data_IF_161130886353
#
_entry.id   IF_161130886353
#
_cell.length_a   1.000
_cell.length_b   1.000
_cell.length_c   1.000
_cell.angle_alpha   90.00
_cell.angle_beta   90.00
_cell.angle_gamma   90.00
#
_symmetry.space_group_name_H-M   'P 1'
#
loop_
_entity.id
_entity.type
_entity.pdbx_description
1 polymer ?
#
# COMPACT_ATOMS: atom_id res chain seq x y z
N UNK A 1 32.48 5.65 7.54
CA UNK A 1 31.38 5.82 8.99
C UNK A 1 30.97 4.93 10.17
N UNK A 2 31.55 4.38 10.73
CA UNK A 2 31.04 3.48 11.94
C UNK A 2 29.66 3.55 11.75
N UNK A 3 28.55 1.87 10.89
CA UNK A 3 27.53 2.27 11.12
C UNK A 3 26.74 2.35 12.46
N UNK A 4 25.55 3.56 12.41
CA UNK A 4 24.45 3.34 13.51
C UNK A 4 24.48 1.76 14.06
N UNK A 5 24.91 2.18 15.36
CA UNK A 5 24.27 0.68 15.91
C UNK A 5 23.13 0.52 16.44
N UNK A 6 22.30 -0.17 15.69
CA UNK A 6 20.80 -0.67 15.36
C UNK A 6 19.94 -1.81 16.67
N UNK A 7 21.13 -2.20 17.24
CA UNK A 7 20.90 -3.41 18.01
C UNK A 7 20.20 -3.24 18.90
N UNK A 8 19.67 -1.60 18.94
CA UNK A 8 18.46 -0.99 20.29
C UNK A 8 17.40 -1.21 19.73
N UNK A 9 17.24 -1.41 18.27
CA UNK A 9 15.82 -1.16 17.42
C UNK A 9 15.15 -2.60 17.97
N UNK A 10 13.63 -2.39 18.81
CA UNK A 10 12.98 -4.25 18.63
C UNK A 10 12.32 -4.29 17.59
N UNK A 11 11.54 -3.33 16.62
CA UNK A 11 10.66 -3.47 15.70
C UNK A 11 11.27 -2.62 14.33
N UNK A 12 10.67 -3.05 13.18
CA UNK A 12 10.86 -2.39 12.27
C UNK A 12 9.88 -1.92 11.34
N UNK A 13 9.05 -0.78 10.98
CA UNK A 13 8.21 -0.84 9.87
C UNK A 13 8.35 -0.66 8.47
N UNK A 14 8.23 -0.70 7.66
CA UNK A 14 8.77 -0.96 6.47
C UNK A 14 7.63 -0.73 5.45
N UNK A 15 6.98 0.56 4.87
CA UNK A 15 6.24 0.37 3.72
C UNK A 15 6.49 0.27 2.57
N UNK A 16 4.99 -0.26 1.90
CA UNK A 16 5.12 -1.28 0.30
C UNK A 16 5.73 -0.15 -0.58
N UNK A 17 4.19 0.21 -0.66
CA UNK A 17 4.53 0.84 -2.33
C UNK A 17 5.56 2.19 -2.43
N UNK A 18 6.16 1.72 -3.58
CA UNK A 18 8.03 2.86 -4.15
C UNK A 18 8.88 2.74 -2.61
N UNK A 19 8.69 1.93 -1.85
CA UNK A 19 9.47 1.81 -0.85
C UNK A 19 10.27 0.29 -0.52
N UNK A 20 9.82 -0.77 -0.78
CA UNK A 20 10.23 -1.99 -1.33
C UNK A 20 10.84 -2.71 -2.43
N UNK A 21 10.10 -1.68 -3.33
CA UNK A 21 10.49 -2.18 -4.96
C UNK A 21 10.99 -0.50 -5.83
N UNK A 22 11.29 -0.12 -6.42
CA UNK A 22 11.34 1.21 -7.36
C UNK A 22 10.52 1.71 -8.20
N UNK A 23 10.02 2.75 -7.82
CA UNK A 23 9.11 3.28 -8.59
C UNK A 23 8.63 3.00 -10.63
N UNK A 24 9.94 2.39 -10.96
CA UNK A 24 9.64 2.22 -12.21
C UNK A 24 9.75 0.97 -12.83
N UNK A 25 9.11 0.40 -11.76
CA UNK A 25 8.22 -1.00 -11.73
C UNK A 25 6.59 -1.10 -12.17
N UNK A 26 6.39 0.57 -12.05
CA UNK A 26 4.89 1.16 -12.70
C UNK A 26 3.42 0.78 -11.92
N UNK A 27 3.81 0.10 -10.65
CA UNK A 27 2.80 -0.75 -10.18
C UNK A 27 1.60 0.06 -9.61
N UNK A 28 2.27 0.85 -8.69
CA UNK A 28 0.88 2.03 -8.82
C UNK A 28 0.58 2.80 -9.92
N UNK A 29 0.64 2.88 -10.84
CA UNK A 29 0.26 3.34 -12.26
C UNK A 29 -0.92 2.37 -12.80
N UNK A 30 -0.77 0.71 -12.59
CA UNK A 30 -1.84 -0.05 -12.70
C UNK A 30 -2.84 -0.19 -11.70
N UNK A 31 -2.54 0.11 -10.42
CA UNK A 31 -3.80 0.85 -9.18
C UNK A 31 -4.43 2.04 -9.57
N UNK A 32 -3.60 3.29 -10.01
CA UNK A 32 -4.34 4.14 -10.61
C UNK A 32 -5.16 4.15 -11.21
N UNK A 33 -4.97 3.23 -12.15
CA UNK A 33 -5.43 3.19 -13.49
C UNK A 33 -7.16 2.52 -13.30
N UNK A 34 -6.77 1.58 -12.33
CA UNK A 34 -7.70 0.67 -11.89
C UNK A 34 -8.83 1.28 -11.57
N UNK A 35 -8.31 2.11 -10.53
CA UNK A 35 -9.31 3.68 -9.50
C UNK A 35 -9.90 4.42 -10.07
N UNK A 36 -9.35 4.72 -11.29
CA UNK A 36 -10.05 5.53 -12.07
C UNK A 36 -11.28 4.74 -12.82
N UNK A 37 -10.82 3.39 -13.56
CA UNK A 37 -11.96 2.65 -13.87
C UNK A 37 -12.59 2.46 -13.33
N UNK A 38 -13.01 1.99 -11.49
CA UNK A 38 -13.74 1.91 -10.48
C UNK A 38 -14.94 3.02 -10.68
N UNK A 39 -14.12 4.26 -10.35
CA UNK A 39 -15.00 5.92 -10.27
C UNK A 39 -15.88 6.12 -11.41
N UNK A 40 -15.05 5.81 -12.52
CA UNK A 40 -15.79 5.96 -13.78
C UNK A 40 -16.92 5.08 -13.88
N UNK A 41 -17.07 3.70 -13.61
CA UNK A 41 -18.04 2.85 -13.77
C UNK A 41 -18.96 3.02 -12.21
N UNK A 42 -18.56 3.35 -11.12
CA UNK A 42 -19.59 3.26 -10.32
C UNK A 42 -20.28 4.38 -10.16
N UNK A 43 -19.61 5.43 -10.74
CA UNK A 43 -20.47 7.07 -10.06
C UNK A 43 -20.94 7.39 -12.06
N UNK A 44 -21.12 6.33 -12.83
CA UNK A 44 -21.37 6.58 -14.09
C UNK A 44 -20.76 8.52 -14.98
N UNK A 45 -18.98 8.05 -14.56
CA UNK A 45 -18.57 9.42 -15.14
C UNK A 45 -17.54 9.52 -16.07
N UNK A 46 -17.26 10.51 -16.63
CA UNK A 46 -16.32 9.89 -17.61
C UNK A 46 -14.74 10.45 -17.38
N UNK A 47 -14.01 10.00 -17.84
CA UNK A 47 -12.85 10.09 -17.68
C UNK A 47 -12.15 11.15 -16.66
N UNK A 48 -11.98 12.29 -17.29
CA UNK A 48 -12.14 13.80 -16.83
C UNK A 48 -12.72 13.90 -15.50
N UNK A 49 -14.10 13.63 -15.34
CA UNK A 49 -14.87 13.65 -14.50
C UNK A 49 -14.05 13.34 -12.90
N UNK A 50 -13.77 11.54 -13.62
CA UNK A 50 -13.45 10.70 -12.53
C UNK A 50 -11.98 11.24 -11.75
N UNK A 51 -11.05 11.59 -12.60
CA UNK A 51 -9.57 12.06 -12.21
C UNK A 51 -10.36 13.78 -11.71
N UNK A 52 -10.99 13.97 -12.11
CA UNK A 52 -11.24 15.31 -11.06
C UNK A 52 -11.94 15.12 -9.64
N UNK A 53 -12.39 14.42 -9.83
CA UNK A 53 -12.87 13.48 -8.30
C UNK A 53 -12.02 13.12 -7.69
N UNK A 54 -11.37 12.32 -8.36
CA UNK A 54 -10.18 11.32 -7.45
C UNK A 54 -9.31 12.61 -6.85
N UNK A 55 -8.97 13.54 -7.48
CA UNK A 55 -8.18 14.59 -7.05
C UNK A 55 -8.51 15.65 -5.90
N UNK A 56 -9.98 15.76 -6.25
CA UNK A 56 -10.66 16.29 -5.19
C UNK A 56 -10.44 15.61 -4.04
N UNK A 57 -11.32 13.86 -3.95
CA UNK A 57 -11.11 13.27 -2.52
C UNK A 57 -9.56 13.36 -2.20
N UNK A 58 -8.47 13.27 -2.91
CA UNK A 58 -7.21 13.10 -2.66
C UNK A 58 -7.16 14.33 -1.22
N UNK A 59 -7.29 15.33 -1.80
CA UNK A 59 -7.05 16.33 -1.39
C UNK A 59 -7.97 16.43 0.37
N UNK A 60 -9.24 16.07 0.19
CA UNK A 60 -9.86 16.92 0.78
C UNK A 60 -10.32 15.16 2.34
N UNK A 61 -9.64 14.17 1.67
CA UNK A 61 -9.73 13.04 2.59
C UNK A 61 -8.31 12.62 2.57
N UNK A 62 -7.60 12.80 1.85
CA UNK A 62 -6.44 12.14 1.47
C UNK A 62 -6.59 10.95 0.84
N UNK A 63 -7.53 10.01 0.31
CA UNK A 63 -7.47 9.17 -0.45
C UNK A 63 -8.47 9.06 -1.07
N UNK A 64 -8.93 8.56 -2.61
CA UNK A 64 -9.62 8.23 -3.17
C UNK A 64 -10.69 7.26 -2.81
N UNK A 65 -10.16 6.83 -2.14
CA UNK A 65 -11.03 5.27 -0.99
C UNK A 65 -12.18 6.07 0.19
N UNK A 66 -11.43 7.28 1.14
CA UNK A 66 -11.82 7.89 2.24
C UNK A 66 -13.19 8.72 1.97
N UNK A 67 -12.49 9.69 0.39
CA UNK A 67 -13.47 10.20 -0.30
C UNK A 67 -14.95 9.63 -0.76
N UNK A 68 -15.04 8.16 -1.48
CA UNK A 68 -15.60 7.08 -2.04
C UNK A 68 -16.55 6.71 -0.41
N UNK A 69 -15.89 5.90 0.54
CA UNK A 69 -16.37 6.09 1.88
C UNK A 69 -17.42 7.16 2.47
N UNK A 70 -16.97 8.25 2.59
CA UNK A 70 -17.45 9.26 2.99
C UNK A 70 -18.67 10.14 1.96
N UNK A 71 -18.81 10.12 0.76
CA UNK A 71 -19.71 10.97 -0.22
C UNK A 71 -20.71 9.73 -0.76
N UNK A 72 -19.92 8.42 -0.78
CA UNK A 72 -20.93 7.48 -1.38
C UNK A 72 -20.90 6.23 -0.65
N UNK A 73 -21.07 5.99 0.59
CA UNK A 73 -21.34 4.85 1.21
C UNK A 73 -20.60 3.57 0.93
N UNK A 74 -19.57 3.66 0.16
CA UNK A 74 -18.57 2.77 -0.75
C UNK A 74 -17.98 1.74 0.45
N UNK A 75 -18.66 0.07 -0.10
CA UNK A 75 -18.30 -0.76 0.71
C UNK A 75 -16.55 -1.01 0.42
N UNK A 76 -15.23 -0.59 1.17
CA UNK A 76 -14.05 -0.74 1.12
C UNK A 76 -13.49 -2.13 0.97
N UNK A 77 -14.17 -3.28 0.91
CA UNK A 77 -13.11 -4.20 0.71
C UNK A 77 -13.20 -4.96 -0.51
N UNK A 78 -14.85 -4.73 -1.39
CA UNK A 78 -14.49 -5.34 -2.94
C UNK A 78 -13.83 -4.26 -3.61
N UNK A 79 -13.84 -2.54 -3.66
CA UNK A 79 -13.19 -2.00 -3.84
C UNK A 79 -11.03 -2.13 -4.00
N UNK A 80 -10.95 -2.53 -2.72
CA UNK A 80 -9.46 -2.81 -2.54
C UNK A 80 -9.44 -3.77 -3.37
N UNK A 81 -10.41 -5.06 -3.05
CA UNK A 81 -9.70 -6.19 -4.02
C UNK A 81 -9.84 -5.75 -5.77
N UNK A 82 -10.77 -5.07 -5.98
CA UNK A 82 -10.48 -5.20 -7.21
C UNK A 82 -9.03 -4.00 -8.15
N UNK A 83 -8.96 -2.85 -7.33
CA UNK A 83 -7.51 -2.00 -7.41
C UNK A 83 -6.55 -2.62 -7.32
N UNK A 84 -6.34 -3.82 -6.43
CA UNK A 84 -5.54 -4.19 -5.77
C UNK A 84 -4.93 -5.38 -6.80
N UNK A 85 -6.01 -6.08 -7.37
CA UNK A 85 -6.01 -7.06 -8.49
C UNK A 85 -4.78 -6.44 -9.63
N UNK A 86 -3.38 -6.12 -9.28
CA UNK A 86 -2.64 -6.08 -10.55
C UNK A 86 -1.58 -7.18 -10.75
N UNK A 87 -1.41 -7.01 -12.39
CA UNK A 87 -0.16 -8.08 -12.89
C UNK A 87 1.21 -7.08 -12.01
N UNK A 88 1.68 -8.89 -11.43
CA UNK A 88 3.28 -8.80 -10.97
C UNK A 88 4.19 -9.70 -11.69
N UNK A 89 3.98 -10.19 -13.26
CA UNK A 89 4.48 -11.18 -13.95
C UNK A 89 5.54 -10.70 -14.28
N UNK A 90 6.29 -9.11 -14.45
CA UNK A 90 7.17 -8.39 -14.52
C UNK A 90 8.41 -8.13 -12.87
N UNK A 91 7.68 -8.35 -11.88
CA UNK A 91 8.21 -8.53 -10.68
C UNK A 91 9.38 -9.72 -10.13
N UNK A 92 10.73 -9.28 -10.38
CA UNK A 92 11.84 -10.37 -10.20
C UNK A 92 11.96 -10.33 -8.60
N UNK A 93 12.42 -11.98 -8.13
CA UNK A 93 12.62 -11.16 -6.36
C UNK A 93 14.12 -10.78 -6.66
N UNK A 94 14.11 -9.67 -5.13
CA UNK A 94 15.54 -9.27 -4.91
C UNK A 94 15.95 -9.55 -3.79
N UNK A 95 17.28 -10.70 -4.15
CA UNK A 95 17.99 -11.70 -3.22
C UNK A 95 18.57 -10.51 -2.45
N UNK A 96 19.49 -9.68 -2.85
CA UNK A 96 20.05 -8.75 -2.11
C UNK A 96 19.03 -7.61 -1.03
N UNK A 97 17.91 -7.27 -1.49
CA UNK A 97 17.39 -6.81 -0.56
C UNK A 97 16.91 -7.59 0.75
N UNK A 98 16.79 -9.06 0.23
CA UNK A 98 15.87 -9.71 1.21
C UNK A 98 17.08 -10.00 2.76
N UNK A 99 18.43 -10.36 2.02
CA UNK A 99 19.37 -10.64 2.80
C UNK A 99 19.85 -9.43 3.52
N UNK A 100 19.98 -7.70 2.90
CA UNK A 100 19.52 -6.58 3.80
C UNK A 100 18.16 -6.56 4.41
N UNK A 101 16.95 -7.09 4.69
CA UNK A 101 16.59 -7.08 5.54
C UNK A 101 16.41 -7.86 6.94
N UNK A 102 16.86 -9.40 6.36
CA UNK A 102 17.28 -10.32 7.11
C UNK A 102 18.25 -10.01 8.09
N UNK A 103 19.46 -9.19 7.56
CA UNK A 103 20.17 -8.70 8.48
C UNK A 103 20.13 -7.50 9.66
N UNK A 104 18.71 -7.15 9.68
CA UNK A 104 18.68 -6.18 10.54
C UNK A 104 17.99 -6.81 11.51
N UNK A 105 18.42 -6.66 12.69
CA UNK A 105 17.99 -6.73 14.11
C UNK A 105 16.49 -7.07 14.72
N UNK A 106 15.53 -7.72 15.25
CA UNK A 106 14.40 -7.43 15.95
C UNK A 106 13.69 -7.74 14.78
N UNK A 107 12.36 -7.55 15.18
CA UNK A 107 10.92 -7.97 14.49
C UNK A 107 10.67 -6.92 13.45
N UNK A 108 10.28 -7.25 11.55
CA UNK A 108 10.42 -6.74 10.74
C UNK A 108 8.34 -6.68 10.21
N UNK A 109 8.45 -5.55 9.85
CA UNK A 109 6.61 -5.89 9.82
C UNK A 109 6.51 -4.93 8.35
N UNK A 110 5.48 -5.37 7.72
CA UNK A 110 4.91 -4.09 6.44
C UNK A 110 3.90 -3.39 7.13
N UNK A 111 4.02 -2.10 6.90
CA UNK A 111 2.75 -1.42 7.08
C UNK A 111 2.50 -0.34 5.94
N UNK A 112 1.30 -0.81 5.31
CA UNK A 112 1.06 0.15 3.86
C UNK A 112 -0.72 0.94 4.33
N UNK A 113 -0.74 1.88 2.90
CA UNK A 113 -1.83 2.32 2.92
C UNK A 113 -3.13 1.49 1.84
N UNK A 114 -1.87 0.31 1.24
CA UNK A 114 -2.88 -0.63 0.45
C UNK A 114 -3.68 -1.72 1.21
N UNK A 115 -3.89 -2.85 0.78
CA UNK A 115 -4.81 -3.89 1.76
C UNK A 115 -3.41 -4.94 2.36
N UNK A 116 -3.82 -5.51 2.92
CA UNK A 116 -2.52 -6.43 3.61
C UNK A 116 -2.70 -7.41 2.42
N UNK A 117 -3.73 -7.88 1.23
CA UNK A 117 -3.38 -9.04 0.38
C UNK A 117 -2.64 -8.26 -0.67
N UNK A 118 -3.04 -6.76 -0.83
CA UNK A 118 -1.60 -6.56 -1.69
C UNK A 118 -0.41 -6.35 -1.44
N UNK A 119 0.02 -5.67 -0.19
CA UNK A 119 1.58 -5.63 0.32
C UNK A 119 2.24 -7.26 0.35
N UNK A 120 1.37 -8.24 0.85
CA UNK A 120 1.61 -9.89 0.55
C UNK A 120 1.86 -10.42 -0.68
N UNK A 121 0.75 -9.81 -1.51
CA UNK A 121 1.35 -10.59 -3.29
C UNK A 121 2.65 -9.92 -3.92
N UNK A 122 2.47 -8.71 -3.39
CA UNK A 122 4.38 -7.60 -3.82
C UNK A 122 4.92 -8.13 -3.28
N UNK A 123 5.05 -8.64 -1.64
CA UNK A 123 6.37 -9.11 -1.04
C UNK A 123 6.48 -10.57 -1.43
N UNK A 124 5.45 -11.30 -1.62
CA UNK A 124 6.09 -12.57 -2.37
C UNK A 124 6.35 -12.89 -3.86
N UNK A 125 6.26 -11.56 -4.77
CA UNK A 125 6.84 -11.68 -5.79
C UNK A 125 8.10 -10.82 -5.87
N UNK A 126 8.58 -10.53 -4.76
CA UNK A 126 9.85 -9.77 -4.51
C UNK A 126 10.87 -10.80 -3.42
N UNK A 127 9.85 -11.81 -3.33
CA UNK A 127 11.09 -12.94 -2.67
C UNK A 127 10.92 -12.40 -1.24
N UNK A 128 10.19 -11.94 -0.75
CA UNK A 128 10.59 -10.84 0.78
C UNK A 128 9.57 -11.06 2.01
N UNK A 129 8.32 -12.25 1.38
CA UNK A 129 7.57 -12.57 2.36
C UNK A 129 8.08 -12.59 3.15
N UNK A 130 8.89 -13.91 3.61
CA UNK A 130 9.18 -14.89 4.96
C UNK A 130 10.26 -13.34 5.83
N UNK A 131 11.11 -12.41 5.01
CA UNK A 131 11.74 -11.95 5.83
C UNK A 131 10.34 -10.96 6.58
N UNK A 132 9.04 -10.78 6.47
CA UNK A 132 8.82 -9.81 7.41
C UNK A 132 7.40 -11.34 8.31
N UNK A 133 7.55 -10.32 9.95
CA UNK A 133 6.83 -11.14 11.12
C UNK A 133 5.18 -11.00 10.59
N UNK A 134 4.85 -9.58 10.17
CA UNK A 134 3.47 -9.46 9.90
C UNK A 134 3.68 -8.56 8.74
N UNK A 135 1.95 -8.48 8.21
CA UNK A 135 1.43 -7.37 7.06
C UNK A 135 0.56 -6.79 7.92
N UNK A 136 0.40 -5.47 7.82
CA UNK A 136 -0.79 -4.97 8.04
C UNK A 136 -1.22 -3.72 6.72
N UNK A 137 -2.25 -3.77 6.31
CA UNK A 137 -3.08 -3.11 5.45
C UNK A 137 -3.88 -1.92 5.69
N UNK A 138 -5.12 -1.30 5.21
CA UNK A 138 -5.52 -0.03 5.39
C UNK A 138 -6.55 -0.52 6.55
N UNK A 139 -7.02 -1.97 6.37
CA UNK A 139 -7.59 -2.27 6.73
C UNK A 139 -7.77 -2.64 8.37
N UNK A 140 -6.42 -2.72 8.71
CA UNK A 140 -5.89 -2.94 10.30
C UNK A 140 -5.79 -1.43 11.14
N UNK A 141 -6.01 -0.53 10.31
CA UNK A 141 -6.08 0.79 10.69
C UNK A 141 -7.93 1.10 10.63
N UNK A 142 -8.87 0.73 10.62
CA UNK A 142 -9.62 1.39 10.39
C UNK A 142 -10.27 1.66 9.26
N UNK A 143 -9.54 1.92 8.18
CA UNK A 143 -9.43 2.63 6.90
C UNK A 143 -9.30 3.86 7.23
N UNK A 144 -8.13 4.22 8.09
CA UNK A 144 -7.50 5.45 8.14
C UNK A 144 -5.98 5.26 7.74
N UNK A 145 -5.65 6.41 6.46
CA UNK A 145 -4.56 5.94 6.23
C UNK A 145 -3.36 7.34 6.69
N UNK A 146 -2.47 6.58 6.78
CA UNK A 146 -1.10 7.19 7.06
C UNK A 146 -0.83 8.36 5.89
N UNK A 147 -0.41 9.68 6.26
CA UNK A 147 0.13 9.83 7.71
C UNK A 147 -0.29 10.47 9.29
N UNK A 148 -1.48 10.30 9.28
CA UNK A 148 -3.09 10.77 9.87
C UNK A 148 -2.75 9.55 11.36
N UNK A 149 -2.28 9.94 12.60
CA UNK A 149 -1.38 9.82 13.69
C UNK A 149 -2.47 8.59 14.36
N UNK A 150 -3.91 8.06 13.94
CA UNK A 150 -5.19 7.14 14.45
C UNK A 150 -4.81 5.87 13.61
N UNK A 151 -4.32 6.20 12.48
CA UNK A 151 -3.63 4.99 11.60
C UNK A 151 -2.31 4.04 12.15
N UNK A 152 -1.89 5.14 12.81
CA UNK A 152 -0.53 4.12 14.41
C UNK A 152 -0.65 3.91 14.76
N UNK A 153 -1.85 4.41 15.57
CA UNK A 153 -2.55 3.74 17.12
C UNK A 153 -3.29 2.71 16.85
N UNK A 154 -3.93 2.18 15.79
CA UNK A 154 -4.54 1.15 15.43
C UNK A 154 -3.75 0.15 15.26
N UNK A 155 -2.36 0.09 15.17
CA UNK A 155 -1.67 -1.08 14.81
C UNK A 155 -0.54 -1.35 15.39
#
# INVERSE_FOLDING_TARGET
MPKADLAHVETWVFDMDNTLYPPELRLFDQVSAKITAFVMRELALERTEADALRSRYFRDYGTTLAGLMAAHGLDPDPYLAEVHAIDLSGVAPDTRLADAIAALPGRKVIYTNGSRAHGLNIAQALGLAECFAAFYGVEDAGYVVKPHRPAFEAV
#
